data_IF_353631039063
#
_entry.id   IF_353631039063
#
_cell.length_a   1.000
_cell.length_b   1.000
_cell.length_c   1.000
_cell.angle_alpha   90.00
_cell.angle_beta   90.00
_cell.angle_gamma   90.00
#
_symmetry.space_group_name_H-M   'P 1'
#
loop_
_entity.id
_entity.type
_entity.pdbx_description
1 polymer ?
#
# COMPACT_ATOMS: atom_id res chain seq x y z
N UNK A 1 -16.38 16.86 -7.54
CA UNK A 1 -16.34 15.52 -8.51
C UNK A 1 -15.66 15.39 -9.21
N UNK A 2 -16.28 16.24 -10.39
CA UNK A 2 -15.27 16.21 -11.95
C UNK A 2 -13.45 16.17 -11.61
N UNK A 3 -13.54 17.60 -10.72
CA UNK A 3 -12.17 18.33 -10.71
C UNK A 3 -11.14 17.37 -10.02
N UNK A 4 -11.48 16.35 -8.68
CA UNK A 4 -11.23 15.60 -8.37
C UNK A 4 -10.61 14.25 -9.12
N UNK A 5 -10.99 14.02 -9.68
CA UNK A 5 -10.72 12.54 -10.65
C UNK A 5 -10.00 13.14 -11.81
N UNK A 6 -9.95 14.59 -12.45
CA UNK A 6 -9.01 14.54 -13.12
C UNK A 6 -7.46 14.76 -12.61
N UNK A 7 -7.24 15.70 -10.96
CA UNK A 7 -6.55 15.49 -10.22
C UNK A 7 -6.15 14.13 -9.99
N UNK A 8 -6.76 12.97 -9.94
CA UNK A 8 -6.19 11.60 -9.59
C UNK A 8 -5.55 11.14 -10.75
N UNK A 9 -6.46 11.19 -11.68
CA UNK A 9 -5.31 10.87 -13.08
C UNK A 9 -3.92 11.57 -13.59
N UNK A 10 -4.15 12.74 -13.02
CA UNK A 10 -2.61 13.31 -13.33
C UNK A 10 -1.71 12.54 -12.53
N UNK A 11 -2.19 12.28 -11.06
CA UNK A 11 -1.49 11.99 -9.87
C UNK A 11 -0.74 10.65 -10.30
N UNK A 12 -1.71 9.81 -10.98
CA UNK A 12 -1.54 8.32 -11.08
C UNK A 12 -0.11 8.57 -12.28
N UNK A 13 -0.35 9.30 -13.62
CA UNK A 13 -0.03 9.42 -14.53
C UNK A 13 1.74 10.10 -13.73
N UNK A 14 2.06 10.51 -13.58
CA UNK A 14 3.27 11.44 -12.40
C UNK A 14 3.51 9.93 -11.32
N UNK A 15 3.09 9.42 -10.84
CA UNK A 15 3.51 8.12 -10.45
C UNK A 15 3.92 7.18 -10.94
N UNK A 16 3.31 6.63 -11.81
CA UNK A 16 3.33 5.62 -13.03
C UNK A 16 4.84 6.19 -13.65
N UNK A 17 5.22 7.40 -13.86
CA UNK A 17 6.52 7.88 -14.61
C UNK A 17 7.41 7.90 -13.82
N UNK A 18 6.95 8.46 -12.16
CA UNK A 18 8.32 7.74 -11.01
C UNK A 18 8.73 5.90 -10.87
N UNK A 19 7.49 5.51 -11.21
CA UNK A 19 7.94 4.65 -11.32
C UNK A 19 8.38 3.57 -12.18
N UNK A 20 8.89 4.20 -13.49
CA UNK A 20 9.57 4.02 -14.47
C UNK A 20 11.05 4.42 -14.57
N UNK A 21 11.60 5.56 -14.18
CA UNK A 21 12.67 6.20 -13.23
C UNK A 21 13.10 5.26 -11.83
N UNK A 22 12.24 4.93 -11.01
CA UNK A 22 12.83 4.45 -9.72
C UNK A 22 11.71 2.83 -9.43
N UNK A 23 12.04 2.18 -9.86
CA UNK A 23 10.53 0.99 -9.49
C UNK A 23 11.02 0.23 -8.31
N UNK A 24 11.84 1.09 -7.32
CA UNK A 24 11.79 0.89 -6.42
C UNK A 24 11.61 1.95 -5.31
N UNK A 25 11.36 2.36 -5.77
CA UNK A 25 10.94 3.81 -5.18
C UNK A 25 9.66 3.20 -4.00
N UNK A 26 9.22 2.82 -3.11
CA UNK A 26 9.09 2.54 -2.07
C UNK A 26 7.49 3.62 -1.77
N UNK A 27 7.91 4.97 -1.96
CA UNK A 27 6.64 5.75 -1.28
C UNK A 27 5.42 6.17 -2.26
N UNK A 28 5.95 5.63 -3.77
CA UNK A 28 5.32 5.92 -4.66
C UNK A 28 3.63 4.73 -4.83
N UNK A 29 4.43 3.71 -4.74
CA UNK A 29 3.48 2.79 -4.48
C UNK A 29 2.31 3.19 -3.78
N UNK A 30 2.71 3.44 -2.06
CA UNK A 30 1.85 3.66 -0.98
C UNK A 30 0.80 5.23 -1.81
N UNK A 31 1.49 6.11 -1.75
CA UNK A 31 0.66 7.20 -2.68
C UNK A 31 -0.59 6.74 -3.77
N UNK A 32 0.06 6.24 -4.66
CA UNK A 32 -0.61 5.25 -5.91
C UNK A 32 -1.61 4.31 -5.41
N UNK A 33 -1.51 3.68 -4.18
CA UNK A 33 -2.38 2.89 -3.43
C UNK A 33 -3.40 3.52 -2.77
N UNK A 34 -2.97 4.92 -1.96
CA UNK A 34 -4.23 5.59 -1.89
C UNK A 34 -5.33 6.16 -2.74
N UNK A 35 -4.93 6.32 -3.54
CA UNK A 35 -5.69 7.34 -4.76
C UNK A 35 -6.46 6.05 -5.53
N UNK A 36 -6.08 4.98 -5.56
CA UNK A 36 -6.72 3.39 -6.21
C UNK A 36 -8.06 3.35 -5.26
N UNK A 37 -7.45 3.50 -3.84
CA UNK A 37 -8.78 3.33 -2.98
C UNK A 37 -9.69 4.20 -3.60
N UNK A 38 -9.42 5.55 -3.44
CA UNK A 38 -10.31 6.69 -3.42
C UNK A 38 -11.30 6.18 -4.34
N UNK A 39 -10.65 5.70 -5.47
CA UNK A 39 -11.21 5.40 -6.97
C UNK A 39 -12.06 4.06 -7.03
N UNK A 40 -11.67 3.16 -5.82
CA UNK A 40 -12.28 2.31 -5.60
C UNK A 40 -11.93 0.73 -6.45
N UNK A 41 -10.58 0.87 -6.80
CA UNK A 41 -9.70 -0.17 -7.92
C UNK A 41 -9.02 -0.75 -7.03
N UNK A 42 -9.59 -1.27 -5.63
CA UNK A 42 -9.23 -1.95 -4.85
C UNK A 42 -8.37 -3.27 -5.09
N UNK A 43 -8.13 -3.76 -6.05
CA UNK A 43 -7.11 -5.14 -6.46
C UNK A 43 -6.47 -4.36 -6.69
N UNK A 44 -6.21 -3.24 -7.39
CA UNK A 44 -4.89 -2.15 -7.80
C UNK A 44 -4.30 -1.94 -6.63
N UNK A 45 -4.87 -1.18 -5.74
CA UNK A 45 -4.23 -0.71 -4.60
C UNK A 45 -3.94 -1.66 -3.28
N UNK A 46 -4.25 -3.03 -3.89
CA UNK A 46 -3.98 -3.79 -3.03
C UNK A 46 -2.37 -4.48 -3.64
N UNK A 47 -2.21 -4.76 -4.84
CA UNK A 47 -1.13 -5.01 -5.59
C UNK A 47 0.24 -4.07 -5.03
N UNK A 48 -0.05 -2.63 -5.24
CA UNK A 48 0.68 -1.31 -4.68
C UNK A 48 1.14 -1.27 -3.41
N UNK A 49 0.30 -1.97 -2.39
CA UNK A 49 0.58 -1.83 -0.78
C UNK A 49 1.67 -3.55 -0.93
N UNK A 50 1.46 -4.53 -1.53
CA UNK A 50 2.30 -5.84 -1.35
C UNK A 50 3.68 -5.57 -2.30
N UNK A 51 3.58 -4.26 -3.07
CA UNK A 51 5.02 -4.27 -3.44
C UNK A 51 5.57 -2.96 -2.67
N UNK A 52 5.22 -2.06 -2.09
CA UNK A 52 5.42 -1.24 -0.89
C UNK A 52 6.12 -2.07 0.50
N UNK A 53 5.16 -3.09 0.51
CA UNK A 53 5.81 -4.11 1.32
C UNK A 53 7.24 -4.99 1.40
N UNK A 54 6.82 -5.55 0.20
CA UNK A 54 8.09 -5.79 -0.32
C UNK A 54 9.53 -5.25 -0.41
N UNK A 55 9.33 -3.70 -1.03
CA UNK A 55 10.42 -2.83 -1.03
C UNK A 55 10.83 -2.44 0.32
N UNK A 56 9.59 -1.95 1.65
CA UNK A 56 10.22 -1.51 2.38
C UNK A 56 9.13 -1.93 3.80
N UNK A 57 10.04 -3.35 3.94
CA UNK A 57 9.21 -3.76 5.17
C UNK A 57 8.57 -3.39 6.33
N UNK A 58 9.39 -2.17 6.30
CA UNK A 58 9.50 -1.57 8.09
C UNK A 58 8.13 0.04 7.69
N UNK A 59 7.90 -0.03 6.52
CA UNK A 59 6.79 1.27 6.15
C UNK A 59 5.73 0.80 6.94
N UNK A 60 5.46 1.48 8.06
CA UNK A 60 4.46 1.30 9.16
C UNK A 60 3.22 1.76 8.84
N UNK A 61 2.72 2.81 7.94
CA UNK A 61 2.05 3.32 6.94
C UNK A 61 1.11 3.07 5.93
N UNK A 62 2.54 1.88 5.40
CA UNK A 62 1.70 0.75 4.80
C UNK A 62 1.05 0.19 4.81
N UNK A 63 1.41 -0.92 6.12
CA UNK A 63 0.91 -1.92 7.13
C UNK A 63 -0.47 -0.97 7.28
N UNK A 64 -0.49 -0.41 8.19
CA UNK A 64 -1.89 0.44 8.63
C UNK A 64 -2.85 0.79 6.91
N UNK A 65 -2.47 1.25 5.97
CA UNK A 65 -2.94 1.60 4.61
C UNK A 65 -3.45 0.21 4.18
N UNK A 66 -2.54 -1.16 4.17
CA UNK A 66 -3.19 -2.04 3.53
C UNK A 66 -4.14 -2.92 4.60
N UNK A 67 -4.01 -2.58 5.71
CA UNK A 67 -4.70 -3.45 6.77
C UNK A 67 -6.43 -2.54 6.30
N UNK A 68 -6.33 -1.25 6.25
CA UNK A 68 -7.62 -0.39 6.02
C UNK A 68 -8.29 -0.94 4.12
N UNK A 69 -7.72 -1.21 3.91
CA UNK A 69 -8.00 -1.95 2.46
C UNK A 69 -8.60 -3.50 2.92
N UNK A 70 -7.50 -4.33 3.35
CA UNK A 70 -8.53 -5.40 3.74
C UNK A 70 -9.90 -5.76 4.63
N UNK A 71 -10.08 -4.40 4.83
CA UNK A 71 -11.18 -4.63 5.89
C UNK A 71 -12.62 -3.73 4.95
N UNK A 72 -12.17 -3.35 3.82
CA UNK A 72 -12.76 -2.52 2.97
C UNK A 72 -13.15 -3.88 1.95
N UNK A 73 -12.65 -4.64 1.72
CA UNK A 73 -12.62 -6.02 0.80
C UNK A 73 -13.23 -7.09 1.74
N UNK A 74 -13.93 -6.92 2.72
CA UNK A 74 -14.41 -7.73 3.67
C UNK A 74 -13.43 -9.00 4.27
N UNK A 75 -12.13 -8.25 4.37
CA UNK A 75 -11.00 -9.94 4.72
C UNK A 75 -10.71 -8.96 6.03
N UNK A 76 -11.89 -9.17 7.16
CA UNK A 76 -11.39 -8.58 8.44
C UNK A 76 -10.34 -9.28 9.67
N UNK A 77 -10.38 -10.14 9.47
CA UNK A 77 -9.12 -10.92 10.36
C UNK A 77 -7.85 -10.43 9.53
N UNK A 78 -7.90 -10.19 8.49
CA UNK A 78 -6.18 -10.03 7.68
C UNK A 78 -6.20 -8.15 8.22
N UNK A 79 -7.24 -7.85 7.42
CA UNK A 79 -7.33 -6.27 8.18
C UNK A 79 -6.77 -5.97 9.47
N UNK A 80 -7.38 -6.38 10.60
CA UNK A 80 -6.95 -6.01 11.83
C UNK A 80 -5.73 -6.84 11.86
N UNK A 81 -5.07 -7.78 11.78
CA UNK A 81 -3.19 -7.90 11.45
C UNK A 81 -2.48 -7.44 10.88
N UNK A 82 -2.98 -6.61 9.92
CA UNK A 82 -2.11 -5.99 9.23
C UNK A 82 -2.13 -4.32 9.78
N UNK A 83 -2.98 -3.97 10.36
CA UNK A 83 -3.39 -2.68 10.94
C UNK A 83 -2.73 -2.92 12.27
N UNK A 84 -2.43 -4.11 13.23
CA UNK A 84 -1.76 -4.45 14.40
C UNK A 84 -0.21 -4.06 13.92
N UNK A 85 0.27 -5.11 12.74
CA UNK A 85 1.54 -4.54 12.12
C UNK A 85 2.29 -2.87 12.07
N UNK A 86 1.21 -1.96 11.63
CA UNK A 86 1.40 -0.71 11.38
C UNK A 86 1.76 -0.30 12.51
N UNK A 87 0.64 -0.45 13.56
CA UNK A 87 0.76 0.16 14.97
C UNK A 87 2.06 0.02 15.75
N UNK A 88 2.68 -0.92 15.41
CA UNK A 88 3.84 -1.68 16.43
C UNK A 88 3.78 -2.71 17.34
N UNK A 89 1.98 -2.73 17.53
CA UNK A 89 1.67 -3.81 18.40
C UNK A 89 1.95 -5.03 18.48
N UNK A 90 2.86 -5.86 17.00
CA UNK A 90 3.67 -7.03 16.47
C UNK A 90 5.14 -6.16 15.74
N UNK A 91 6.04 -6.68 16.96
CA UNK A 91 7.37 -6.31 17.20
C UNK A 91 7.71 -6.64 15.20
N UNK A 92 8.36 -6.06 14.49
CA UNK A 92 8.83 -6.54 12.99
C UNK A 92 10.06 -7.52 13.55
N UNK A 93 9.78 -8.92 14.18
CA UNK A 93 11.21 -10.02 13.98
C UNK A 93 11.46 -9.88 12.49
N UNK A 94 12.76 -9.48 11.82
CA UNK A 94 13.42 -10.03 11.13
C UNK A 94 13.66 -11.07 10.88
N UNK A 95 12.86 -12.08 11.02
CA UNK A 95 12.73 -13.77 11.25
C UNK A 95 12.23 -14.19 10.25
N UNK A 96 11.60 -13.81 8.91
CA UNK A 96 11.74 -15.05 7.78
C UNK A 96 12.41 -14.31 6.67
N UNK A 97 13.65 -14.43 7.01
CA UNK A 97 15.02 -14.53 5.92
C UNK A 97 15.64 -15.87 6.10
N UNK A 98 15.33 -16.93 5.40
CA UNK A 98 15.74 -18.15 5.01
C UNK A 98 15.15 -19.10 6.19
N UNK A 99 14.51 -19.94 5.86
CA UNK A 99 14.60 -21.40 5.73
C UNK A 99 16.33 -22.12 5.21
N UNK A 100 17.26 -22.28 6.40
CA UNK A 100 17.92 -23.81 6.51
C UNK A 100 18.56 -23.87 7.90
#
# INVERSE_FOLDING_TARGET
>A
MYKELEEYQKAISCYEKAIQIDPNYANVYYNLGNILQELRELQKAKSCYEKLLNLDPTYKKGYSGYGNLLLKISQHNKGLAYIRKGDGVIRFTQKDVKII
#
